data_IF_134691926711
#
_entry.id   IF_134691926711
#
_cell.length_a   1.000
_cell.length_b   1.000
_cell.length_c   1.000
_cell.angle_alpha   90.00
_cell.angle_beta   90.00
_cell.angle_gamma   90.00
#
_symmetry.space_group_name_H-M   'P 1'
#
loop_
_entity.id
_entity.type
_entity.pdbx_description
1 polymer ?
#
# COMPACT_ATOMS: atom_id res chain seq x y z
N UNK A 1 -23.25 -3.01 -11.79
CA UNK A 1 -22.39 -1.77 -12.63
C UNK A 1 -21.11 -0.96 -11.57
N UNK A 2 -20.00 -1.24 -12.13
CA UNK A 2 -18.94 -0.40 -11.15
C UNK A 2 -19.15 0.80 -10.62
N UNK A 3 -19.27 0.85 -9.13
CA UNK A 3 -19.20 1.83 -8.58
C UNK A 3 -17.87 2.75 -7.65
N UNK A 4 -16.65 1.65 -7.66
CA UNK A 4 -15.87 2.08 -7.00
C UNK A 4 -14.92 0.89 -7.24
N UNK A 5 -13.30 1.82 -7.55
CA UNK A 5 -12.12 1.28 -8.36
C UNK A 5 -11.32 1.14 -7.27
N UNK A 6 -10.16 -0.38 -6.85
CA UNK A 6 -9.05 -0.23 -5.77
C UNK A 6 -7.70 0.03 -6.81
N UNK A 7 -6.90 0.43 -6.52
CA UNK A 7 -5.67 0.66 -7.55
C UNK A 7 -4.42 0.36 -6.46
N UNK A 8 -3.97 -0.44 -6.96
CA UNK A 8 -2.23 -0.36 -6.31
C UNK A 8 -1.61 0.43 -6.94
N UNK A 9 -0.26 1.07 -6.38
CA UNK A 9 0.37 2.20 -7.06
C UNK A 9 1.91 1.59 -7.79
N UNK A 10 2.61 0.78 -7.04
CA UNK A 10 4.13 0.82 -7.27
C UNK A 10 4.00 -0.95 -8.33
N UNK A 11 4.22 -0.94 -9.99
CA UNK A 11 3.42 -2.14 -10.88
C UNK A 11 2.57 -2.47 -10.99
N UNK A 12 1.35 -1.52 -10.80
CA UNK A 12 -0.27 -1.01 -11.19
C UNK A 12 -0.46 0.28 -11.49
N UNK A 13 -0.19 1.30 -11.06
CA UNK A 13 -0.65 2.63 -11.67
C UNK A 13 0.59 2.83 -12.57
N UNK A 14 1.95 2.89 -11.41
CA UNK A 14 3.37 3.46 -11.43
C UNK A 14 3.96 2.08 -12.37
N UNK A 15 5.12 2.48 -13.47
CA UNK A 15 6.35 1.41 -13.35
C UNK A 15 7.17 1.59 -12.08
N UNK A 16 7.68 0.94 -11.25
CA UNK A 16 8.88 0.35 -10.69
C UNK A 16 9.90 1.99 -10.55
N UNK A 17 9.93 2.75 -10.00
CA UNK A 17 11.05 3.52 -10.05
C UNK A 17 10.30 5.02 -10.77
N UNK A 18 8.79 4.93 -11.23
CA UNK A 18 8.38 6.31 -12.06
C UNK A 18 7.82 7.42 -11.00
N UNK A 19 7.46 7.84 -11.11
CA UNK A 19 6.56 9.61 -10.13
C UNK A 19 5.36 9.84 -10.79
N UNK A 20 5.22 9.37 -12.64
CA UNK A 20 4.42 9.90 -13.56
C UNK A 20 3.74 8.84 -13.81
N UNK A 21 2.23 8.97 -13.97
CA UNK A 21 1.26 8.05 -14.87
C UNK A 21 1.57 8.33 -16.35
N UNK A 22 1.17 7.26 -16.93
CA UNK A 22 1.05 7.36 -18.51
C UNK A 22 0.07 7.92 -19.01
N UNK A 23 -0.30 8.50 -19.86
CA UNK A 23 -1.51 9.42 -20.83
C UNK A 23 -2.62 8.59 -20.87
N UNK A 24 -2.44 7.17 -20.77
CA UNK A 24 -3.33 5.95 -21.33
C UNK A 24 -4.12 5.61 -19.78
N UNK A 25 -3.18 5.99 -18.57
CA UNK A 25 -3.77 5.19 -17.25
C UNK A 25 -4.19 6.69 -16.71
N UNK A 26 -4.09 7.94 -17.10
CA UNK A 26 -4.27 9.11 -16.39
C UNK A 26 -5.73 9.53 -17.27
N UNK A 27 -5.64 9.11 -18.62
CA UNK A 27 -7.10 9.10 -19.04
C UNK A 27 -8.00 7.68 -18.43
N UNK A 28 -7.94 7.09 -18.35
CA UNK A 28 -8.42 5.69 -17.89
C UNK A 28 -9.18 6.34 -16.19
N UNK A 29 -8.46 7.05 -15.60
CA UNK A 29 -8.57 6.93 -14.19
C UNK A 29 -9.73 8.36 -14.20
N UNK A 30 -9.49 9.65 -15.15
CA UNK A 30 -10.16 10.96 -15.36
C UNK A 30 -11.34 10.30 -15.85
N UNK A 31 -11.74 9.09 -17.16
CA UNK A 31 -13.15 8.17 -17.68
C UNK A 31 -14.04 7.32 -16.27
N UNK A 32 -12.92 7.08 -15.48
CA UNK A 32 -13.79 5.90 -14.41
C UNK A 32 -14.67 7.32 -13.61
N UNK A 33 -13.82 8.23 -13.51
CA UNK A 33 -14.25 9.59 -12.68
C UNK A 33 -15.76 9.86 -13.03
N UNK A 34 -15.76 10.30 -14.15
CA UNK A 34 -16.84 10.82 -15.22
C UNK A 34 -17.37 9.99 -15.07
N UNK A 35 -17.48 8.56 -15.46
CA UNK A 35 -18.66 7.60 -15.32
C UNK A 35 -19.29 7.28 -13.86
N UNK A 36 -18.82 9.05 -12.72
CA UNK A 36 -18.98 8.10 -11.28
C UNK A 36 -18.43 7.10 -10.47
N UNK A 37 -17.47 6.61 -10.99
CA UNK A 37 -17.03 5.38 -10.08
C UNK A 37 -15.97 6.22 -9.02
N UNK A 38 -15.94 6.08 -7.85
CA UNK A 38 -14.88 6.38 -7.11
C UNK A 38 -13.66 5.97 -7.10
N UNK A 39 -12.51 6.40 -7.18
CA UNK A 39 -11.23 6.41 -6.97
C UNK A 39 -10.12 5.66 -5.47
N UNK A 40 -10.28 4.98 -5.48
CA UNK A 40 -9.55 4.38 -4.55
C UNK A 40 -8.10 4.16 -4.58
N UNK A 41 -7.00 4.55 -3.85
CA UNK A 41 -5.49 4.50 -3.61
C UNK A 41 -5.19 3.65 -3.09
N UNK A 42 -4.86 1.80 -2.72
CA UNK A 42 -4.50 1.00 -2.20
C UNK A 42 -2.66 0.50 -1.75
N UNK A 43 -2.58 0.97 -1.38
CA UNK A 43 -0.60 1.52 -1.28
C UNK A 43 -0.20 0.72 -0.10
N UNK A 44 1.25 -0.03 0.04
CA UNK A 44 1.78 -0.25 1.05
C UNK A 44 2.65 1.15 1.58
N UNK A 45 2.88 1.86 0.97
CA UNK A 45 3.50 3.45 1.17
C UNK A 45 3.07 4.27 2.16
N UNK A 46 3.59 4.85 3.27
CA UNK A 46 3.16 5.66 4.12
C UNK A 46 2.01 6.94 4.13
N UNK A 47 1.91 7.54 4.51
CA UNK A 47 0.16 8.41 4.07
C UNK A 47 1.22 9.58 3.68
N UNK A 48 2.48 10.01 4.18
CA UNK A 48 3.16 11.12 3.80
C UNK A 48 4.05 10.90 1.98
N UNK A 49 4.07 9.85 1.90
CA UNK A 49 5.05 9.21 0.68
C UNK A 49 3.51 9.05 -0.70
N UNK A 50 2.54 8.76 -0.29
CA UNK A 50 1.45 8.82 -1.26
C UNK A 50 1.95 10.10 -3.02
N UNK A 51 1.77 9.13 -3.67
CA UNK A 51 2.24 9.58 -5.07
C UNK A 51 0.80 10.85 -5.16
N UNK A 52 1.15 12.05 -6.09
CA UNK A 52 0.43 13.04 -6.18
C UNK A 52 0.09 13.05 -7.68
N UNK A 53 -1.02 13.28 -8.07
CA UNK A 53 -1.03 13.23 -10.15
C UNK A 53 -1.86 14.11 -10.44
N UNK A 54 -1.23 15.34 -11.18
CA UNK A 54 -1.74 16.46 -11.90
C UNK A 54 -3.50 15.97 -12.22
N UNK A 55 -4.21 16.51 -12.01
CA UNK A 55 -5.51 16.82 -12.33
C UNK A 55 -5.94 14.97 -11.93
N UNK A 56 -5.65 14.43 -11.05
CA UNK A 56 -6.42 13.14 -10.67
C UNK A 56 -6.33 13.57 -8.85
N UNK A 57 -7.98 13.05 -8.54
CA UNK A 57 -8.21 13.07 -6.80
C UNK A 57 -8.48 11.74 -6.97
N UNK A 58 -7.87 11.16 -6.32
CA UNK A 58 -8.23 9.59 -5.44
C UNK A 58 -9.03 10.33 -3.83
N UNK A 59 -10.76 9.49 -4.38
CA UNK A 59 -11.65 9.83 -3.14
C UNK A 59 -11.59 9.11 -1.78
N UNK A 60 -10.42 7.91 -1.94
CA UNK A 60 -10.42 7.20 -0.79
C UNK A 60 -8.42 6.55 -0.69
N UNK A 61 -7.97 6.92 0.21
CA UNK A 61 -6.55 5.98 0.14
C UNK A 61 -6.42 5.09 1.44
N UNK A 62 -5.77 4.26 1.14
CA UNK A 62 -5.58 3.19 1.69
C UNK A 62 -3.86 3.03 1.99
N UNK A 63 -3.36 3.39 3.21
CA UNK A 63 -1.77 3.56 3.11
C UNK A 63 -1.42 2.74 4.04
N UNK A 64 -0.05 2.15 4.21
CA UNK A 64 0.60 1.33 5.08
C UNK A 64 -0.38 -0.22 5.27
N UNK A 65 -0.55 -0.59 3.80
CA UNK A 65 -0.96 -1.94 3.48
C UNK A 65 -2.27 -1.83 3.88
N UNK A 66 -3.02 -1.23 4.44
CA UNK A 66 -4.56 -0.93 4.61
C UNK A 66 -4.63 -0.55 5.98
N UNK A 67 -3.49 -0.36 6.64
CA UNK A 67 -3.73 -0.14 8.13
C UNK A 67 -4.41 1.12 8.85
N UNK A 68 -4.35 2.45 7.82
CA UNK A 68 -4.85 3.48 7.54
C UNK A 68 -5.87 3.91 6.19
N UNK A 69 -6.89 4.08 7.09
CA UNK A 69 -7.94 4.60 5.35
C UNK A 69 -8.29 5.61 6.04
N UNK A 70 -8.42 6.64 4.78
CA UNK A 70 -8.88 7.80 4.84
C UNK A 70 -9.78 8.42 3.48
N UNK A 71 -10.99 9.09 3.84
CA UNK A 71 -11.85 9.25 2.77
C UNK A 71 -12.17 10.53 2.92
N UNK A 72 -11.15 11.72 1.82
CA UNK A 72 -11.48 12.92 2.15
C UNK A 72 -10.43 13.47 3.53
N UNK A 73 -11.61 14.19 4.43
CA UNK A 73 -11.05 14.69 5.61
C UNK A 73 -11.10 13.39 6.81
N UNK A 74 -12.09 12.29 6.27
CA UNK A 74 -12.51 11.23 7.27
C UNK A 74 -11.97 9.80 7.00
N UNK A 75 -11.68 9.88 8.39
CA UNK A 75 -10.75 8.59 8.47
C UNK A 75 -11.70 7.51 9.28
N UNK A 76 -11.87 6.80 8.53
CA UNK A 76 -12.85 5.73 7.95
C UNK A 76 -12.42 4.17 8.73
N UNK A 77 -11.09 3.79 8.50
CA UNK A 77 -10.67 2.96 9.49
C UNK A 77 -8.51 3.43 9.89
N UNK A 78 -9.01 2.76 10.86
CA UNK A 78 -7.28 2.68 11.56
C UNK A 78 -7.05 1.75 12.23
N UNK A 79 -5.24 1.08 12.14
CA UNK A 79 -5.28 0.24 12.81
C UNK A 79 -4.02 -0.25 13.26
N UNK A 80 -2.91 1.21 13.95
CA UNK A 80 -1.89 0.67 14.48
C UNK A 80 -1.47 -0.44 15.08
N UNK A 81 -0.12 -0.53 15.44
CA UNK A 81 0.64 -1.47 16.14
C UNK A 81 0.17 -1.07 17.13
N UNK A 82 0.46 -2.45 18.33
CA UNK A 82 -0.15 -2.27 19.75
C UNK A 82 0.75 -2.38 20.14
N UNK A 83 0.68 -1.10 21.32
CA UNK A 83 1.70 -0.90 21.93
C UNK A 83 2.93 -1.97 22.61
N UNK A 84 2.47 -3.12 22.95
CA UNK A 84 2.80 -4.16 23.67
C UNK A 84 4.30 -5.00 22.51
N UNK A 85 3.56 -4.87 21.11
CA UNK A 85 4.47 -5.62 20.49
C UNK A 85 5.45 -4.21 19.53
N UNK A 86 4.90 -3.29 19.94
CA UNK A 86 5.52 -2.03 19.13
C UNK A 86 6.97 -1.69 19.99
N UNK A 87 6.52 -1.53 21.35
CA UNK A 87 7.92 -1.84 22.45
C UNK A 87 8.57 -2.98 22.01
N UNK A 88 8.28 -4.02 22.26
CA UNK A 88 9.20 -5.12 21.76
C UNK A 88 9.91 -5.34 20.72
N UNK A 89 9.18 -4.89 19.79
CA UNK A 89 9.93 -5.19 18.05
C UNK A 89 11.15 -3.62 18.49
N UNK A 90 10.54 -2.84 18.78
CA UNK A 90 11.95 -1.73 19.27
C UNK A 90 13.42 -1.88 19.76
N UNK A 91 12.70 -2.99 21.03
CA UNK A 91 13.85 -3.46 22.16
C UNK A 91 14.61 -4.27 21.32
N UNK A 92 13.77 -5.29 20.56
CA UNK A 92 14.61 -6.29 19.99
C UNK A 92 16.09 -5.51 18.63
N UNK A 93 15.19 -4.80 17.79
CA UNK A 93 16.05 -4.00 17.35
C UNK A 93 17.19 -2.89 17.50
N UNK A 94 17.29 -2.31 18.81
CA UNK A 94 18.05 -2.04 19.45
C UNK A 94 19.08 -3.20 20.01
N UNK A 95 18.67 -4.26 20.57
CA UNK A 95 19.60 -5.27 20.92
C UNK A 95 20.25 -5.78 19.46
N UNK A 96 19.29 -5.90 18.17
CA UNK A 96 20.30 -6.12 17.59
C UNK A 96 21.31 -4.97 16.55
N UNK A 97 21.30 -4.03 17.45
CA UNK A 97 22.15 -2.66 16.74
C UNK A 97 21.25 -2.44 15.07
N UNK A 98 20.28 -2.23 15.15
CA UNK A 98 19.79 -2.19 13.92
C UNK A 98 19.31 -0.74 14.00
N UNK A 99 19.38 0.27 12.60
CA UNK A 99 18.80 1.33 12.81
C UNK A 99 16.82 1.53 12.48
N UNK A 100 16.42 2.02 13.35
CA UNK A 100 15.35 1.83 13.19
C UNK A 100 13.83 3.12 12.73
N UNK A 101 12.97 3.05 12.09
CA UNK A 101 12.13 4.44 10.94
C UNK A 101 10.92 3.44 11.62
N UNK A 102 10.34 4.51 11.71
CA UNK A 102 8.62 4.46 12.96
C UNK A 102 8.05 5.87 11.49
N UNK A 103 6.54 5.53 11.34
CA UNK A 103 5.60 6.16 10.32
C UNK A 103 4.08 5.75 10.78
N UNK A 104 3.65 7.30 10.80
CA UNK A 104 2.14 7.01 10.91
C UNK A 104 1.90 8.54 9.97
N UNK A 105 0.97 9.23 10.03
CA UNK A 105 0.15 9.71 9.06
C UNK A 105 0.53 11.31 9.35
N UNK A 106 1.38 11.25 9.99
CA UNK A 106 2.11 12.92 10.50
C UNK A 106 3.62 12.73 10.35
N UNK A 107 4.58 11.88 10.41
CA UNK A 107 6.03 11.76 10.10
C UNK A 107 6.34 10.39 9.74
N UNK A 108 7.77 10.41 8.83
CA UNK A 108 8.44 9.19 8.91
C UNK A 108 9.87 10.11 9.54
N UNK A 109 10.66 9.38 10.45
CA UNK A 109 11.55 9.18 10.78
C UNK A 109 12.52 8.27 11.78
N UNK A 110 13.38 8.41 11.93
CA UNK A 110 14.51 7.08 12.64
C UNK A 110 15.13 7.92 13.05
N UNK A 111 15.46 6.58 14.62
CA UNK A 111 16.89 6.99 15.25
C UNK A 111 18.13 6.79 14.57
N UNK A 112 18.14 6.57 13.40
CA UNK A 112 19.93 6.42 13.06
C UNK A 112 19.72 5.96 11.72
N UNK A 113 20.63 5.37 10.97
CA UNK A 113 20.56 5.23 9.98
C UNK A 113 21.83 4.19 9.58
N UNK A 114 21.13 3.32 8.33
CA UNK A 114 22.29 2.73 7.66
C UNK A 114 22.23 1.76 6.50
N UNK A 115 22.99 1.18 5.86
CA UNK A 115 23.36 1.52 4.11
C UNK A 115 22.02 1.08 3.18
N UNK A 116 21.61 -0.32 4.10
CA UNK A 116 20.26 -0.70 3.42
C UNK A 116 18.94 0.12 3.62
N UNK A 117 19.15 0.15 4.90
CA UNK A 117 17.93 1.77 5.00
C UNK A 117 17.82 2.61 4.38
N UNK A 118 19.38 3.32 4.17
CA UNK A 118 19.15 4.55 3.18
C UNK A 118 18.62 4.42 1.63
N UNK A 119 19.14 3.53 1.53
CA UNK A 119 18.77 2.71 -0.21
C UNK A 119 17.25 2.43 -0.09
N UNK A 120 16.87 1.64 1.13
CA UNK A 120 15.14 1.00 0.98
C UNK A 120 14.11 3.00 1.02
N UNK A 121 14.69 3.89 1.70
CA UNK A 121 13.60 4.76 1.24
C UNK A 121 14.54 5.69 0.27
N UNK A 122 15.61 5.59 -0.30
CA UNK A 122 15.51 5.94 -1.78
C UNK A 122 14.43 5.42 -2.64
N UNK A 123 14.64 4.20 -3.32
CA UNK A 123 13.60 3.44 -3.79
C UNK A 123 12.54 4.42 -3.98
N UNK A 124 12.00 4.88 -2.62
CA UNK A 124 10.99 5.60 -2.44
C UNK A 124 10.87 7.35 -2.88
N UNK A 125 12.34 7.75 -3.21
CA UNK A 125 12.71 9.24 -3.58
C UNK A 125 12.76 10.21 -2.39
N UNK A 126 12.25 9.21 -1.20
CA UNK A 126 12.31 9.74 0.39
C UNK A 126 13.92 9.82 0.86
N UNK A 127 14.06 10.83 1.65
CA UNK A 127 14.69 11.02 2.54
C UNK A 127 14.82 10.96 4.37
N UNK A 128 15.81 10.03 4.74
CA UNK A 128 15.63 9.42 6.31
C UNK A 128 15.99 11.04 6.83
N UNK A 129 15.00 11.25 8.04
CA UNK A 129 14.99 12.41 9.30
C UNK A 129 15.44 11.65 10.05
N UNK A 130 16.22 11.90 10.63
CA UNK A 130 16.53 11.62 12.22
C UNK A 130 15.83 12.52 13.33
N UNK A 131 15.19 11.58 14.37
CA UNK A 131 14.59 12.39 14.92
C UNK A 131 15.02 12.33 16.60
N UNK A 132 15.57 13.68 17.11
CA UNK A 132 16.38 13.62 18.44
C UNK A 132 15.61 13.16 19.39
N UNK A 133 14.14 13.21 19.41
CA UNK A 133 12.64 13.01 20.19
C UNK A 133 12.23 11.30 20.17
N UNK A 134 13.10 10.12 19.32
CA UNK A 134 12.68 9.27 18.57
C UNK A 134 11.48 8.18 19.57
N UNK A 135 12.34 8.32 20.85
CA UNK A 135 11.95 7.51 22.05
C UNK A 135 10.02 8.13 22.28
N UNK A 136 10.27 9.56 21.96
CA UNK A 136 9.17 9.85 22.73
C UNK A 136 7.52 9.98 21.60
N UNK A 137 8.51 9.82 20.37
CA UNK A 137 7.09 9.53 19.14
C UNK A 137 7.35 8.00 18.93
N UNK A 138 7.65 7.17 19.62
CA UNK A 138 7.49 5.70 19.54
C UNK A 138 6.26 5.41 20.36
N UNK A 139 5.62 6.56 21.35
CA UNK A 139 4.19 6.50 22.29
C UNK A 139 3.03 6.63 21.04
N UNK A 140 3.24 7.10 19.92
CA UNK A 140 2.26 8.09 19.29
C UNK A 140 1.44 6.60 18.66
N UNK A 141 0.76 6.57 17.95
CA UNK A 141 0.08 5.48 16.96
C UNK A 141 0.81 5.84 15.72
N UNK A 142 1.47 4.42 15.45
CA UNK A 142 2.66 3.56 14.50
C UNK A 142 2.21 2.89 14.01
N UNK A 143 2.09 2.87 12.64
CA UNK A 143 1.35 1.86 11.21
C UNK A 143 2.46 0.75 10.65
N UNK A 144 3.71 1.39 11.05
CA UNK A 144 4.33 1.09 10.14
C UNK A 144 5.90 1.03 10.83
N UNK A 145 6.67 0.30 10.74
CA UNK A 145 8.17 0.20 11.20
C UNK A 145 8.99 -0.69 10.43
N UNK A 146 10.22 0.04 10.18
CA UNK A 146 11.17 -0.13 8.68
C UNK A 146 12.42 -0.41 9.45
N UNK A 147 13.07 -1.55 8.83
CA UNK A 147 14.72 -1.56 9.27
C UNK A 147 14.82 -2.42 8.80
N UNK A 148 16.45 -2.28 8.32
CA UNK A 148 17.23 -3.14 7.61
C UNK A 148 17.30 -4.78 8.29
N UNK A 149 16.84 -5.88 7.55
CA UNK A 149 17.34 -7.01 7.57
C UNK A 149 17.01 -8.07 6.71
N UNK A 150 17.37 -9.33 7.38
CA UNK A 150 17.65 -10.72 6.10
C UNK A 150 16.31 -11.49 6.46
N UNK A 151 16.11 -12.34 5.84
CA UNK A 151 14.69 -13.12 5.88
C UNK A 151 15.14 -14.19 7.31
N UNK A 152 16.46 -14.24 7.60
CA UNK A 152 17.06 -15.60 8.76
C UNK A 152 16.57 -14.43 9.73
N UNK A 153 16.61 -13.36 9.62
CA UNK A 153 16.27 -12.62 11.41
C UNK A 153 14.98 -12.08 11.64
N UNK A 154 13.92 -12.35 10.61
CA UNK A 154 12.64 -12.28 11.06
C UNK A 154 12.31 -12.72 12.54
N UNK A 155 12.67 -14.14 12.82
CA UNK A 155 12.05 -14.56 13.95
C UNK A 155 12.77 -13.55 15.47
N UNK A 156 13.57 -13.43 15.34
CA UNK A 156 14.89 -12.83 16.03
C UNK A 156 13.97 -11.35 16.44
N UNK A 157 13.38 -10.42 14.96
CA UNK A 157 12.67 -9.09 15.14
C UNK A 157 11.53 -9.28 16.08
N UNK A 158 10.66 -10.25 15.75
CA UNK A 158 9.10 -10.57 16.04
C UNK A 158 9.36 -11.11 17.43
N UNK A 159 10.46 -11.78 18.14
CA UNK A 159 10.51 -12.62 19.11
C UNK A 159 9.11 -11.54 20.44
N UNK A 160 8.58 -12.75 20.71
CA UNK A 160 7.73 -12.38 21.78
C UNK A 160 6.80 -11.28 21.40
N UNK A 161 6.59 -11.24 19.89
CA UNK A 161 5.17 -10.61 19.49
C UNK A 161 3.85 -11.59 19.35
N UNK A 162 2.80 -11.06 18.93
CA UNK A 162 1.61 -11.85 18.74
C UNK A 162 1.06 -11.39 17.44
N UNK A 163 0.60 -9.93 17.42
CA UNK A 163 -0.17 -9.41 16.35
C UNK A 163 0.63 -8.17 15.69
N UNK A 164 2.21 -9.11 15.32
CA UNK A 164 2.35 -8.09 14.01
C UNK A 164 3.18 -8.99 12.96
N UNK A 165 3.26 -8.77 11.66
CA UNK A 165 4.01 -9.12 10.50
C UNK A 165 4.75 -8.51 9.99
N UNK A 166 6.31 -9.33 9.50
CA UNK A 166 6.81 -8.24 8.20
C UNK A 166 5.92 -8.55 7.10
N UNK A 167 5.96 -7.87 5.90
CA UNK A 167 6.32 -8.01 4.94
C UNK A 167 7.67 -7.29 4.14
N UNK A 168 7.92 -7.71 2.95
CA UNK A 168 9.07 -7.45 2.56
C UNK A 168 8.65 -7.86 0.96
N UNK A 169 9.19 -6.62 0.04
CA UNK A 169 9.04 -6.54 -1.49
C UNK A 169 10.20 -5.95 -1.92
N UNK A 170 11.77 -5.46 -0.50
CA UNK A 170 13.19 -6.07 -1.19
C UNK A 170 13.63 -7.21 -0.08
N UNK A 171 14.73 -7.86 -0.29
CA UNK A 171 15.89 -8.92 0.71
C UNK A 171 16.39 -7.82 1.50
N UNK A 172 16.67 -7.00 1.60
CA UNK A 172 17.37 -6.32 2.75
C UNK A 172 16.77 -5.30 3.73
N UNK A 173 15.15 -4.77 3.36
CA UNK A 173 15.11 -4.32 4.91
C UNK A 173 13.19 -4.16 4.49
N UNK A 174 12.62 -4.56 5.36
CA UNK A 174 11.16 -4.86 5.55
C UNK A 174 10.27 -4.12 6.51
N UNK A 175 9.24 -4.09 6.26
CA UNK A 175 7.90 -3.28 7.03
C UNK A 175 7.22 -4.14 7.85
N UNK A 176 7.11 -3.70 9.30
CA UNK A 176 6.68 -3.95 10.46
C UNK A 176 4.95 -3.81 10.36
N UNK A 177 4.14 -4.46 10.35
CA UNK A 177 2.88 -4.29 10.18
C UNK A 177 2.19 -4.88 10.73
N UNK A 178 0.73 -4.39 11.29
CA UNK A 178 0.03 -5.01 12.17
C UNK A 178 -0.25 -6.78 11.39
N UNK A 179 -0.35 -7.72 12.40
CA UNK A 179 -1.05 -8.64 11.70
C UNK A 179 -2.12 -8.97 11.09
N UNK A 180 -3.28 -7.72 11.56
CA UNK A 180 -4.81 -8.06 11.53
C UNK A 180 -4.91 -6.80 10.51
N UNK A 181 -3.87 -6.36 9.87
CA UNK A 181 -4.10 -5.26 8.69
C UNK A 181 -3.92 -6.30 6.90
N UNK A 182 -4.46 -5.48 6.06
CA UNK A 182 -4.54 -6.01 5.03
C UNK A 182 -5.37 -5.13 3.96
N UNK A 183 -4.71 -5.02 2.81
CA UNK A 183 -5.45 -4.41 2.00
C UNK A 183 -6.59 -4.60 2.07
N UNK A 184 -7.60 -6.10 1.98
CA UNK A 184 -8.34 -6.72 1.98
C UNK A 184 -9.81 -6.13 3.35
N UNK A 185 -8.96 -6.13 4.71
CA UNK A 185 -9.91 -5.39 5.27
C UNK A 185 -9.96 -4.05 4.93
N UNK A 186 -9.05 -3.35 4.42
CA UNK A 186 -9.16 -2.00 4.09
C UNK A 186 -10.12 -1.69 3.25
N UNK A 187 -10.49 -2.80 2.75
CA UNK A 187 -11.55 -2.64 1.11
C UNK A 187 -12.65 -3.07 1.73
N UNK A 188 -12.96 -3.86 2.08
CA UNK A 188 -14.09 -4.46 3.65
C UNK A 188 -14.70 -3.25 3.82
N UNK A 189 -14.00 -2.35 4.60
CA UNK A 189 -14.19 -1.21 5.41
C UNK A 189 -14.69 -0.33 4.77
N UNK A 190 -13.77 -0.14 3.32
CA UNK A 190 -13.91 1.26 2.60
C UNK A 190 -15.79 1.18 1.93
N UNK A 191 -15.96 -0.36 1.74
CA UNK A 191 -17.24 -0.77 1.11
C UNK A 191 -18.54 -0.53 1.54
N UNK A 192 -18.12 -1.14 3.14
CA UNK A 192 -19.03 -0.53 4.27
C UNK A 192 -19.26 0.69 4.29
N UNK A 193 -18.60 1.42 4.16
CA UNK A 193 -18.49 3.08 4.85
C UNK A 193 -19.73 3.58 3.70
N UNK A 194 -19.40 2.93 2.28
CA UNK A 194 -20.17 3.78 0.98
C UNK A 194 -21.31 2.81 0.78
N UNK A 195 -21.85 1.68 1.87
CA UNK A 195 -22.75 1.00 1.68
C UNK A 195 -22.77 0.11 -0.01
N UNK A 196 -21.67 0.22 -0.38
CA UNK A 196 -21.54 -0.73 -1.57
C UNK A 196 -21.17 -2.09 -1.18
N UNK A 197 -21.92 -3.46 -2.29
CA UNK A 197 -21.31 -4.78 -2.29
C UNK A 197 -19.98 -5.14 -3.00
N UNK A 198 -20.09 -6.34 -2.94
CA UNK A 198 -18.11 -6.18 -3.11
C UNK A 198 -18.47 -6.42 -5.26
N UNK A 199 -19.89 -6.48 -5.33
CA UNK A 199 -19.88 -6.75 -6.79
C UNK A 199 -20.41 -5.78 -7.42
N UNK A 200 -20.19 -4.56 -6.81
CA UNK A 200 -19.90 -3.15 -7.57
C UNK A 200 -18.49 -2.77 -7.06
N UNK A 201 -17.55 -3.18 -6.66
CA UNK A 201 -16.39 -2.76 -7.20
C UNK A 201 -15.15 -3.61 -7.74
N UNK A 202 -14.66 -2.89 -7.97
CA UNK A 202 -13.13 -3.92 -8.79
C UNK A 202 -11.60 -3.50 -8.19
N UNK A 203 -10.46 -4.31 -8.25
CA UNK A 203 -9.55 -4.04 -7.93
C UNK A 203 -8.25 -4.08 -9.49
N UNK A 204 -7.48 -3.22 -9.07
CA UNK A 204 -5.98 -3.80 -9.75
C UNK A 204 -5.04 -3.80 -8.87
N UNK A 205 -4.27 -4.90 -9.04
CA UNK A 205 -2.74 -5.19 -8.39
C UNK A 205 -1.83 -6.07 -9.15
N UNK A 206 -0.64 -5.88 -8.84
CA UNK A 206 0.31 -7.16 -8.58
C UNK A 206 1.14 -7.59 -7.74
N UNK A 207 1.09 -6.98 -6.34
CA UNK A 207 2.26 -7.44 -5.57
C UNK A 207 1.32 -8.08 -4.95
N UNK A 208 1.87 -9.16 -4.19
CA UNK A 208 1.85 -10.50 -2.97
C UNK A 208 0.63 -9.84 -1.92
N UNK A 209 0.62 -8.35 -1.43
CA UNK A 209 -0.02 -7.87 -0.57
C UNK A 209 -1.60 -7.36 -1.08
N UNK A 210 -1.76 -7.57 -2.52
CA UNK A 210 -2.81 -7.31 -3.40
C UNK A 210 -3.78 -8.00 -3.04
N UNK A 211 -3.80 -9.35 -3.06
CA UNK A 211 -4.06 -10.61 -3.21
C UNK A 211 -5.37 -10.45 -2.45
N UNK A 212 -5.72 -10.08 -1.26
CA UNK A 212 -6.74 -9.76 -0.28
C UNK A 212 -7.22 -9.00 -0.77
N UNK A 213 -6.70 -7.93 -1.30
CA UNK A 213 -7.70 -6.95 -2.11
C UNK A 213 -8.26 -6.84 -3.35
N UNK A 214 -7.78 -8.16 -4.21
CA UNK A 214 -8.04 -8.58 -5.27
C UNK A 214 -9.44 -9.84 -4.67
N UNK A 215 -9.24 -10.36 -3.50
CA UNK A 215 -10.22 -11.49 -3.45
C UNK A 215 -11.91 -10.35 -2.31
N UNK A 216 -11.54 -9.50 -1.80
CA UNK A 216 -12.32 -8.42 -1.36
C UNK A 216 -13.55 -7.53 -2.40
N UNK A 217 -13.00 -8.15 -3.34
CA UNK A 217 -13.96 -7.00 -4.69
C UNK A 217 -14.56 -8.35 -5.39
N UNK A 218 -15.88 -7.62 -6.10
CA UNK A 218 -16.48 -8.69 -7.05
C UNK A 218 -15.60 -8.82 -8.43
N UNK A 219 -14.84 -7.99 -8.81
CA UNK A 219 -13.92 -8.14 -9.84
C UNK A 219 -12.18 -7.70 -9.84
N UNK A 220 -11.81 -8.88 -9.14
CA UNK A 220 -9.81 -8.92 -8.99
C UNK A 220 -9.41 -9.26 -10.11
N UNK A 221 -8.70 -7.85 -10.66
CA UNK A 221 -7.87 -7.74 -12.05
C UNK A 221 -6.18 -7.95 -11.40
N UNK A 222 -5.07 -9.10 -11.97
CA UNK A 222 -4.06 -9.10 -11.51
C UNK A 222 -3.56 -8.48 -12.92
N UNK A 223 -2.47 -7.67 -13.03
CA UNK A 223 -1.25 -7.00 -13.60
C UNK A 223 -0.73 -8.61 -14.51
N UNK A 224 -0.30 -7.88 -15.69
CA UNK A 224 0.66 -9.20 -16.39
C UNK A 224 2.17 -9.36 -15.89
N UNK A 225 2.64 -8.40 -15.53
CA UNK A 225 3.68 -8.23 -14.32
C UNK A 225 3.67 -8.49 -13.51
N UNK A 226 2.64 -9.27 -12.74
CA UNK A 226 1.84 -9.82 -11.73
C UNK A 226 3.01 -11.35 -11.25
N UNK A 227 2.93 -12.09 -10.13
CA UNK A 227 3.79 -13.10 -9.80
C UNK A 227 2.33 -14.32 -10.28
N UNK A 228 2.65 -15.55 -10.72
CA UNK A 228 2.11 -16.43 -10.83
C UNK A 228 1.26 -16.60 -9.34
N UNK A 229 1.51 -16.53 -8.35
CA UNK A 229 0.86 -16.15 -6.75
C UNK A 229 -0.46 -15.52 -7.12
N UNK A 230 -0.01 -14.19 -7.45
CA UNK A 230 -0.98 -13.36 -7.92
C UNK A 230 -2.08 -13.64 -8.86
N UNK A 231 -1.21 -13.83 -9.83
CA UNK A 231 -2.25 -13.94 -11.11
C UNK A 231 -3.43 -15.60 -10.66
N UNK A 232 -2.91 -16.30 -10.21
CA UNK A 232 -4.26 -17.46 -9.54
C UNK A 232 -5.32 -16.97 -8.90
N UNK A 233 -4.98 -16.04 -8.35
CA UNK A 233 -6.38 -15.84 -6.86
C UNK A 233 -6.90 -14.24 -7.90
N UNK A 234 -6.57 -13.84 -9.03
CA UNK A 234 -7.28 -12.98 -9.47
C UNK A 234 -8.75 -13.72 -10.74
N UNK A 235 -9.79 -12.99 -10.80
CA UNK A 235 -10.64 -13.03 -12.12
C UNK A 235 -10.41 -13.32 -13.50
N UNK A 236 -9.30 -11.60 -13.17
CA UNK A 236 -8.94 -11.50 -14.71
C UNK A 236 -7.59 -11.11 -14.77
N UNK A 237 -6.79 -11.48 -15.58
CA UNK A 237 -5.46 -11.16 -15.90
C UNK A 237 -5.92 -9.91 -16.88
N UNK A 238 -5.24 -8.30 -16.64
CA UNK A 238 -4.74 -7.12 -18.00
C UNK A 238 -3.11 -7.13 -18.36
N UNK A 239 -3.21 -6.52 -19.38
CA UNK A 239 -1.72 -6.09 -19.44
C UNK A 239 -0.58 -5.97 -18.05
N UNK A 240 0.82 -6.03 -18.69
CA UNK A 240 1.63 -5.17 -17.54
C UNK A 240 1.35 -3.61 -17.37
N UNK A 241 1.89 -2.65 -16.17
CA UNK A 241 1.83 -1.22 -16.45
C UNK A 241 2.75 -1.34 -17.08
N UNK A 242 3.34 -1.34 -18.00
CA UNK A 242 4.34 -1.15 -19.07
C UNK A 242 3.41 -0.97 -20.78
N UNK A 243 2.24 -1.81 -20.61
CA UNK A 243 1.89 -1.59 -21.78
C UNK A 243 -0.11 -1.11 -21.16
N UNK A 244 0.22 -0.28 -20.24
CA UNK A 244 -1.20 0.77 -20.00
C UNK A 244 -2.34 -0.61 -19.45
N UNK A 245 -1.79 -1.69 -18.70
CA UNK A 245 -2.79 -2.78 -18.46
C UNK A 245 -3.93 -2.16 -17.83
N UNK A 246 -4.31 -1.31 -17.11
CA UNK A 246 -5.43 -0.62 -16.33
C UNK A 246 -6.39 0.00 -17.61
N UNK A 247 -5.98 0.76 -18.41
CA UNK A 247 -6.25 1.66 -19.09
C UNK A 247 -7.15 0.72 -20.24
N UNK A 248 -6.07 -0.13 -21.08
CA UNK A 248 -6.41 -1.31 -21.79
C UNK A 248 -7.79 -2.77 -21.50
N UNK A 249 -7.73 -2.90 -19.98
CA UNK A 249 -8.61 -3.46 -19.21
C UNK A 249 -10.13 -2.76 -19.32
N UNK A 250 -10.07 -1.60 -18.73
CA UNK A 250 -11.27 -0.61 -18.68
C UNK A 250 -11.98 -0.40 -20.00
N UNK A 251 -10.79 -0.28 -20.97
CA UNK A 251 -11.96 -0.39 -22.39
C UNK A 251 -12.26 -1.40 -22.99
N UNK A 252 -11.69 -2.37 -22.93
CA UNK A 252 -12.29 -3.87 -23.20
C UNK A 252 -13.34 -4.51 -22.76
N UNK A 253 -13.85 -3.84 -21.25
CA UNK A 253 -14.88 -4.18 -20.48
C UNK A 253 -16.00 -3.44 -20.76
N UNK A 254 -15.32 -2.28 -21.86
CA UNK A 254 -17.14 -1.10 -21.63
C UNK A 254 -16.97 -0.25 -20.65
N UNK A 255 -16.29 -0.27 -19.40
CA UNK A 255 -16.19 0.61 -18.11
C UNK A 255 -15.33 2.06 -18.40
N UNK A 256 -14.93 2.38 -19.78
CA UNK A 256 -14.55 3.58 -20.36
C UNK A 256 -14.74 3.00 -21.72
N UNK A 257 -14.80 4.73 -22.26
CA UNK A 257 -14.66 4.85 -24.49
C UNK A 257 -13.14 4.69 -24.50
N UNK A 258 -12.57 4.15 -25.24
CA UNK A 258 -11.39 4.74 -25.99
C UNK A 258 -11.05 6.08 -25.53
N UNK A 259 -10.09 5.86 -25.66
CA UNK A 259 -9.12 7.47 -26.07
C UNK A 259 -8.90 7.42 -27.32
N UNK A 260 -9.27 8.83 -28.07
CA UNK A 260 -10.02 8.79 -29.29
C UNK A 260 -8.00 9.44 -30.18
#
# INVERSE_FOLDING_TARGET
>A
MIKIAFFDVDGTLLNIGSKELSDKTSFALKELRRNHVLLCMATGRGYLSVPHFEGIAFDVLLTFNGSYVKAGEKIIFKNPLEQDDKNRIIENLKNMNRAIAISNEHFIVTNGTDPDLEQYFAFGSETMKIAPDFDDLCDEDIYQIMCSCRKEEYEQILQGTNKTQITAWWDKAVDIIPLACGKGNAVNAVLAHYGFSKEEAIAFGDGKNDIEMLEAVGTGVAMENAKDEVKQRADAICKSVEEDGVYDYCVRNHLIAAMD
#
